data_IF_319592009913
#
_entry.id   IF_319592009913
#
_cell.length_a   1.000
_cell.length_b   1.000
_cell.length_c   1.000
_cell.angle_alpha   90.00
_cell.angle_beta   90.00
_cell.angle_gamma   90.00
#
_symmetry.space_group_name_H-M   'P 1'
#
loop_
_entity.id
_entity.type
_entity.pdbx_description
1 polymer ?
#
# COMPACT_ATOMS: atom_id res chain seq x y z
N UNK A 1 -12.85 6.14 4.70
CA UNK A 1 -11.80 4.69 3.33
C UNK A 1 -11.96 5.92 2.27
N UNK A 2 -10.95 5.95 1.11
CA UNK A 2 -11.02 5.86 -0.01
C UNK A 2 -11.34 4.94 -1.21
N UNK A 3 -13.29 5.24 -1.87
CA UNK A 3 -13.15 4.59 -2.42
C UNK A 3 -12.43 4.23 -3.47
N UNK A 4 -11.90 2.74 -3.22
CA UNK A 4 -11.24 2.31 -4.38
C UNK A 4 -12.19 1.87 -5.84
N UNK A 5 -11.56 1.55 -6.68
CA UNK A 5 -12.30 0.68 -7.75
C UNK A 5 -11.95 -0.53 -7.52
N UNK A 6 -12.46 -1.73 -7.83
CA UNK A 6 -11.83 -3.15 -7.76
C UNK A 6 -10.73 -3.53 -8.34
N UNK A 7 -10.65 -2.62 -9.67
CA UNK A 7 -9.22 -2.64 -10.05
C UNK A 7 -8.16 -1.94 -9.48
N UNK A 8 -8.34 -1.21 -8.99
CA UNK A 8 -7.81 -0.50 -7.97
C UNK A 8 -7.46 -1.80 -6.41
N UNK A 9 -8.43 -2.42 -5.99
CA UNK A 9 -8.24 -3.05 -5.03
C UNK A 9 -6.97 -4.58 -4.92
N UNK A 10 -7.62 -4.59 -6.69
CA UNK A 10 -6.63 -5.51 -6.97
C UNK A 10 -5.32 -5.43 -7.25
N UNK A 11 -4.93 -4.04 -7.95
CA UNK A 11 -3.62 -3.57 -8.28
C UNK A 11 -2.76 -3.42 -6.44
N UNK A 12 -3.57 -2.85 -5.75
CA UNK A 12 -3.23 -2.33 -4.40
C UNK A 12 -2.35 -4.26 -3.25
N UNK A 13 -3.24 -4.61 -3.49
CA UNK A 13 -3.34 -5.76 -2.86
C UNK A 13 -2.41 -6.80 -3.15
N UNK A 14 -1.72 -6.44 -4.61
CA UNK A 14 -0.47 -7.25 -5.09
C UNK A 14 0.50 -6.33 -4.82
N UNK A 15 0.89 -5.36 -5.15
CA UNK A 15 1.42 -4.35 -4.30
C UNK A 15 1.66 -4.58 -2.99
N UNK A 16 1.11 -4.45 -1.97
CA UNK A 16 0.69 -4.92 -0.78
C UNK A 16 1.48 -6.00 -0.34
N UNK A 17 0.68 -6.99 -0.73
CA UNK A 17 1.89 -8.62 -0.70
C UNK A 17 3.14 -8.63 -1.05
N UNK A 18 3.76 -7.84 -1.91
CA UNK A 18 4.84 -7.90 -2.41
C UNK A 18 6.03 -7.05 -1.58
N UNK A 19 5.43 -5.93 -0.84
CA UNK A 19 6.17 -4.92 -0.18
C UNK A 19 6.29 -5.64 0.90
N UNK A 20 4.82 -6.51 1.63
CA UNK A 20 5.10 -7.01 3.12
C UNK A 20 5.89 -8.13 2.54
N UNK A 21 6.22 -9.14 1.75
CA UNK A 21 7.03 -10.48 1.08
C UNK A 21 8.45 -10.35 1.36
N UNK A 22 8.94 -8.76 1.06
CA UNK A 22 10.16 -8.31 1.16
C UNK A 22 10.37 -8.12 2.45
N UNK A 23 9.64 -8.11 3.24
CA UNK A 23 10.20 -7.91 5.04
C UNK A 23 10.57 -9.04 5.63
N UNK A 24 11.16 -9.44 6.48
CA UNK A 24 11.00 -9.98 7.45
C UNK A 24 10.08 -10.34 8.44
N UNK A 25 10.04 -11.62 8.79
CA UNK A 25 8.08 -11.65 9.62
C UNK A 25 8.35 -10.56 10.71
N UNK A 26 9.28 -10.54 11.81
CA UNK A 26 9.06 -9.92 12.53
C UNK A 26 8.87 -8.19 12.48
N UNK A 27 9.53 -7.44 11.27
CA UNK A 27 9.67 -6.24 10.60
C UNK A 27 7.76 -6.41 10.36
N UNK A 28 7.52 -7.14 9.33
CA UNK A 28 6.37 -7.67 8.86
C UNK A 28 4.74 -7.32 9.71
N UNK A 29 5.05 -7.58 11.22
CA UNK A 29 4.20 -7.97 12.37
C UNK A 29 4.03 -6.63 12.52
N UNK A 30 4.78 -5.18 12.11
CA UNK A 30 4.82 -4.22 12.95
C UNK A 30 3.85 -2.93 11.70
N UNK A 31 3.63 -4.17 10.78
CA UNK A 31 2.88 -3.48 9.58
C UNK A 31 1.21 -3.52 9.45
N UNK A 32 0.57 -2.90 10.35
CA UNK A 32 -0.96 -3.07 10.21
C UNK A 32 -1.69 -1.79 9.37
N UNK A 33 -1.84 -2.26 7.91
CA UNK A 33 -2.69 -0.97 7.18
C UNK A 33 -3.65 -0.16 7.85
N UNK A 34 -3.78 0.69 8.00
CA UNK A 34 -4.73 1.89 8.93
C UNK A 34 -5.61 2.44 7.99
N UNK A 35 -4.85 2.88 6.81
CA UNK A 35 -5.29 3.84 5.81
C UNK A 35 -4.69 3.44 4.41
N UNK A 36 -6.01 3.56 3.09
CA UNK A 36 -5.52 3.39 1.99
C UNK A 36 -6.23 4.88 1.28
N UNK A 37 -5.35 5.62 0.82
CA UNK A 37 -5.92 6.68 -0.41
C UNK A 37 -5.29 7.00 -1.84
N UNK A 38 -6.08 6.91 -2.71
CA UNK A 38 -6.19 6.81 -4.60
C UNK A 38 -5.85 8.64 -4.29
N UNK A 39 -4.57 8.64 -4.91
CA UNK A 39 -4.22 10.26 -5.82
C UNK A 39 -4.15 10.16 -7.17
N UNK A 40 -4.95 10.66 -6.99
CA UNK A 40 -5.53 10.58 -9.09
C UNK A 40 -4.66 10.95 -10.00
N UNK A 41 -3.86 12.59 -9.83
CA UNK A 41 -2.93 12.99 -10.32
C UNK A 41 -1.61 12.87 -10.00
N UNK A 42 -1.16 11.70 -9.09
CA UNK A 42 0.20 10.87 -8.71
C UNK A 42 0.12 9.89 -9.65
N UNK A 43 -1.46 9.27 -9.71
CA UNK A 43 -1.59 7.85 -10.12
C UNK A 43 -0.44 6.78 -8.80
N UNK A 44 -0.80 7.50 -7.51
CA UNK A 44 -0.27 6.18 -6.27
C UNK A 44 -1.73 6.11 -5.58
N UNK A 45 -1.44 4.99 -4.82
CA UNK A 45 -2.24 4.59 -3.75
C UNK A 45 -1.05 5.16 -2.21
N UNK A 46 -1.57 6.40 -1.32
CA UNK A 46 -1.06 6.64 -0.43
C UNK A 46 -1.03 5.70 1.05
N UNK A 47 -0.47 4.70 1.26
CA UNK A 47 -0.61 4.11 2.39
C UNK A 47 -0.28 4.06 3.24
N UNK A 48 -0.65 3.96 4.67
CA UNK A 48 -0.54 4.34 6.32
C UNK A 48 -0.70 3.51 6.69
N UNK A 49 0.57 3.08 7.52
CA UNK A 49 0.36 1.91 8.63
C UNK A 49 0.39 1.99 10.05
N UNK A 50 0.17 1.04 10.74
CA UNK A 50 0.33 1.08 12.45
C UNK A 50 1.58 1.55 13.17
N UNK A 51 2.44 1.07 12.29
CA UNK A 51 3.82 1.97 12.72
C UNK A 51 4.29 3.08 12.57
N UNK A 52 3.44 4.15 12.16
CA UNK A 52 3.28 5.28 11.57
C UNK A 52 4.21 5.62 10.36
N UNK A 53 4.35 4.80 9.69
CA UNK A 53 5.19 4.49 8.30
C UNK A 53 4.01 4.85 7.42
N UNK A 54 4.32 5.40 6.25
CA UNK A 54 3.42 5.79 4.96
C UNK A 54 4.52 5.13 3.44
N UNK A 55 3.58 5.13 2.67
CA UNK A 55 4.42 4.48 1.37
C UNK A 55 3.51 5.55 0.26
N UNK A 56 3.92 5.54 -0.97
CA UNK A 56 3.33 5.75 -2.08
C UNK A 56 3.28 4.47 -3.04
N UNK A 57 2.41 3.50 -3.90
CA UNK A 57 2.87 2.25 -4.12
C UNK A 57 2.41 3.02 -5.67
N UNK A 58 2.86 2.73 -6.52
CA UNK A 58 2.72 3.43 -7.68
C UNK A 58 2.09 1.79 -9.12
N UNK A 59 1.35 2.39 -9.63
CA UNK A 59 0.24 1.77 -10.83
C UNK A 59 1.30 0.35 -11.62
N UNK A 60 2.63 0.76 -11.82
CA UNK A 60 3.62 -0.04 -11.92
C UNK A 60 4.29 -1.28 -11.28
N UNK A 61 3.82 -1.33 -10.04
CA UNK A 61 4.59 -1.91 -8.64
C UNK A 61 5.13 -1.91 -7.94
N UNK A 62 6.11 0.01 -8.51
CA UNK A 62 7.47 0.31 -7.34
C UNK A 62 5.94 1.25 -5.92
N UNK A 63 7.10 1.12 -5.18
CA UNK A 63 6.55 2.07 -4.01
C UNK A 63 8.03 2.42 -3.30
N UNK A 64 7.82 3.67 -2.76
CA UNK A 64 8.61 4.74 -1.88
C UNK A 64 8.07 5.50 -1.20
#
# INVERSE_FOLDING_TARGET
>A
MGNLTEQQKEIFEKILANHLASMGEEERSKYGLTCVMWDEKEQVFKVHFSNGKWWHYALDGTWY
#
